data_IF_693125330387
#
_entry.id   IF_693125330387
#
_cell.length_a   1.000
_cell.length_b   1.000
_cell.length_c   1.000
_cell.angle_alpha   90.00
_cell.angle_beta   90.00
_cell.angle_gamma   90.00
#
_symmetry.space_group_name_H-M   'P 1'
#
loop_
_entity.id
_entity.type
_entity.pdbx_description
1 polymer ?
#
# COMPACT_ATOMS: atom_id res chain seq x y z
N UNK A 1 41.07 0.62 3.85
CA UNK A 1 40.18 -0.03 4.14
C UNK A 1 39.28 0.50 5.42
N UNK A 2 39.59 0.67 6.26
CA UNK A 2 38.70 0.98 7.45
C UNK A 2 37.87 2.11 7.72
N UNK A 3 38.57 3.08 6.62
CA UNK A 3 37.84 4.53 6.39
C UNK A 3 36.47 4.19 5.32
N UNK A 4 37.19 3.39 4.24
CA UNK A 4 35.80 2.66 2.99
C UNK A 4 34.55 2.23 3.56
N UNK A 5 34.89 1.79 4.85
CA UNK A 5 33.99 0.58 5.17
C UNK A 5 32.86 1.95 6.36
N UNK A 6 33.56 2.47 7.01
CA UNK A 6 32.54 3.89 7.53
C UNK A 6 32.38 4.45 6.93
N UNK A 7 32.76 5.07 5.60
CA UNK A 7 32.00 5.72 4.92
C UNK A 7 30.66 5.11 4.04
N UNK A 8 30.68 3.68 3.60
CA UNK A 8 29.26 3.26 3.30
C UNK A 8 28.61 3.21 4.20
N UNK A 9 29.08 2.93 5.36
CA UNK A 9 27.95 2.49 6.68
C UNK A 9 27.27 3.56 6.94
N UNK A 10 27.61 4.80 6.93
CA UNK A 10 27.21 6.24 7.19
C UNK A 10 26.62 6.37 5.69
N UNK A 11 26.17 6.27 4.75
CA UNK A 11 25.93 6.95 3.31
C UNK A 11 24.50 5.60 3.25
N UNK A 12 24.59 4.31 3.85
CA UNK A 12 23.55 3.31 3.93
C UNK A 12 22.64 4.03 5.43
N UNK A 13 23.31 4.35 5.92
CA UNK A 13 22.37 4.83 7.56
C UNK A 13 21.60 6.05 6.91
N UNK A 14 22.13 6.98 6.32
CA UNK A 14 21.78 8.26 5.84
C UNK A 14 20.24 7.74 4.56
N UNK A 15 20.61 6.94 4.15
CA UNK A 15 19.79 6.55 2.76
C UNK A 15 18.67 5.71 3.20
N UNK A 16 18.89 4.79 4.48
CA UNK A 16 17.26 4.06 5.11
C UNK A 16 16.38 5.26 6.24
N UNK A 17 17.50 6.03 7.15
CA UNK A 17 16.92 6.94 8.06
C UNK A 17 15.95 8.08 7.30
N UNK A 18 15.97 8.34 5.98
CA UNK A 18 15.62 9.39 5.58
C UNK A 18 13.83 9.14 4.93
N UNK A 19 13.88 7.98 4.77
CA UNK A 19 12.70 6.96 3.80
C UNK A 19 11.88 6.36 4.79
N UNK A 20 11.95 6.06 6.23
CA UNK A 20 11.39 4.80 6.90
C UNK A 20 10.11 5.73 6.65
N UNK A 21 9.81 6.71 7.56
CA UNK A 21 8.18 7.30 7.76
C UNK A 21 7.30 7.27 6.60
N UNK A 22 7.94 7.74 5.17
CA UNK A 22 6.82 7.14 4.03
C UNK A 22 7.15 5.97 4.03
N UNK A 23 7.84 4.94 3.96
CA UNK A 23 7.76 3.63 3.63
C UNK A 23 6.28 3.00 4.40
N UNK A 24 6.25 3.03 6.07
CA UNK A 24 5.45 2.28 6.42
C UNK A 24 3.47 3.44 5.61
N UNK A 25 3.64 4.76 5.25
CA UNK A 25 2.59 5.03 4.42
C UNK A 25 2.25 3.91 3.52
N UNK A 26 3.12 3.65 3.16
CA UNK A 26 2.99 2.99 1.15
C UNK A 26 2.06 1.72 1.37
N UNK A 27 2.67 0.61 2.72
CA UNK A 27 2.19 -0.49 3.06
C UNK A 27 0.31 -0.11 3.21
N UNK A 28 -0.42 0.36 3.33
CA UNK A 28 -1.88 0.64 3.19
C UNK A 28 -2.30 0.97 2.26
N UNK A 29 -1.74 1.95 1.20
CA UNK A 29 -2.18 2.30 -0.12
C UNK A 29 -1.83 1.33 -0.97
N UNK A 30 -1.09 0.39 -0.62
CA UNK A 30 -0.66 -0.71 -1.59
C UNK A 30 -1.78 -1.87 -1.25
N UNK A 31 -1.50 -1.76 -0.30
CA UNK A 31 -3.15 -2.48 -0.13
C UNK A 31 -4.46 -2.61 -0.23
N UNK A 32 -5.02 -1.08 -0.31
CA UNK A 32 -5.63 -0.70 -1.09
C UNK A 32 -6.77 -0.76 -2.47
N UNK A 33 -4.87 -0.43 -3.48
CA UNK A 33 -4.80 -0.48 -4.65
C UNK A 33 -4.98 -1.79 -4.84
N UNK A 34 -4.00 -2.75 -4.37
CA UNK A 34 -3.49 -4.13 -4.88
C UNK A 34 -5.37 -5.16 -4.94
N UNK A 35 -5.83 -4.78 -3.73
CA UNK A 35 -7.34 -5.22 -3.32
C UNK A 35 -8.17 -5.07 -4.37
N UNK A 36 -8.02 -3.86 -4.33
CA UNK A 36 -9.33 -2.96 -5.58
C UNK A 36 -9.10 -3.36 -6.80
N UNK A 37 -7.83 -3.44 -7.33
CA UNK A 37 -7.67 -4.34 -8.61
C UNK A 37 -8.09 -5.22 -8.67
N UNK A 38 -7.49 -6.34 -7.47
CA UNK A 38 -7.59 -7.75 -7.57
C UNK A 38 -9.42 -7.88 -8.20
N UNK A 39 -10.23 -6.99 -7.21
CA UNK A 39 -11.66 -7.19 -7.18
C UNK A 39 -12.23 -6.53 -8.72
N UNK A 40 -12.15 -5.40 -8.48
CA UNK A 40 -12.63 -4.57 -9.65
C UNK A 40 -12.27 -4.98 -11.24
N UNK A 41 -11.11 -4.85 -11.31
CA UNK A 41 -10.24 -4.89 -12.62
C UNK A 41 -10.22 -6.59 -13.08
N UNK A 42 -9.75 -7.71 -12.35
CA UNK A 42 -9.48 -9.07 -12.17
C UNK A 42 -10.49 -9.85 -11.86
N UNK A 43 -11.26 -8.93 -11.49
CA UNK A 43 -12.91 -9.50 -11.08
C UNK A 43 -12.71 -11.29 -10.35
N UNK A 44 -11.87 -11.13 -9.57
CA UNK A 44 -11.70 -12.07 -8.63
C UNK A 44 -12.17 -12.08 -7.37
N UNK A 45 -12.30 -13.29 -6.85
CA UNK A 45 -13.56 -13.04 -5.83
C UNK A 45 -12.89 -12.29 -4.80
N UNK A 46 -13.55 -11.81 -3.57
CA UNK A 46 -13.33 -10.72 -2.65
C UNK A 46 -12.70 -11.51 -1.68
N UNK A 47 -12.85 -12.76 -1.31
CA UNK A 47 -12.18 -13.61 -0.10
C UNK A 47 -11.09 -13.78 -0.93
N UNK A 48 -10.82 -14.19 -1.99
CA UNK A 48 -9.09 -14.31 -2.49
C UNK A 48 -8.49 -13.50 -2.67
N UNK A 49 -9.35 -12.12 -3.00
CA UNK A 49 -8.11 -10.74 -2.66
C UNK A 49 -7.99 -9.95 -1.57
N UNK A 50 -8.90 -10.31 -0.68
CA UNK A 50 -8.15 -10.12 0.61
C UNK A 50 -7.58 -10.86 1.44
N UNK A 51 -7.64 -12.03 1.44
CA UNK A 51 -6.44 -12.99 1.84
C UNK A 51 -5.09 -13.02 0.81
N UNK A 52 -5.16 -12.59 -0.41
CA UNK A 52 -4.09 -12.08 -1.50
C UNK A 52 -3.42 -11.10 -0.81
N UNK A 53 -3.98 -9.59 -0.61
CA UNK A 53 -4.00 -8.53 0.04
C UNK A 53 -2.97 -8.44 1.45
N UNK A 54 -3.79 -9.87 2.10
CA UNK A 54 -3.07 -9.72 3.62
C UNK A 54 -1.83 -10.33 3.84
N UNK A 55 -1.53 -11.35 2.71
CA UNK A 55 -0.05 -12.20 2.54
C UNK A 55 1.02 -11.61 2.49
N UNK A 56 0.37 -9.99 1.24
CA UNK A 56 1.51 -9.54 0.24
C UNK A 56 1.43 -7.96 2.12
N UNK A 57 0.67 -7.58 2.36
CA UNK A 57 0.86 -6.30 2.72
C UNK A 57 0.07 -6.73 4.17
N UNK A 58 0.87 -6.07 5.56
CA UNK A 58 0.59 -6.03 7.02
C UNK A 58 0.08 -5.42 7.10
N UNK A 59 -1.33 -4.42 7.12
CA UNK A 59 -2.38 -3.75 8.07
C UNK A 59 -3.20 -4.29 8.91
N UNK A 60 -3.81 -2.96 9.62
CA UNK A 60 -4.47 -3.31 10.98
C UNK A 60 -5.55 -3.79 10.54
N UNK A 61 -6.12 -3.24 9.66
CA UNK A 61 -7.52 -3.65 9.07
C UNK A 61 -7.85 -2.70 7.94
N UNK A 62 -8.90 -2.99 7.15
CA UNK A 62 -9.68 -2.90 6.16
C UNK A 62 -10.80 -2.63 5.53
N UNK A 63 -11.42 -1.92 4.66
CA UNK A 63 -13.14 -2.22 4.67
C UNK A 63 -13.05 -1.90 3.11
N UNK A 64 -14.15 -2.52 2.83
CA UNK A 64 -14.33 -2.31 1.35
C UNK A 64 -16.24 -2.26 1.10
N UNK A 65 -16.06 -0.90 0.51
CA UNK A 65 -17.08 -0.38 0.18
C UNK A 65 -18.13 -0.50 -1.23
N UNK A 66 -18.45 -1.61 -1.41
CA UNK A 66 -19.38 -2.11 -2.76
C UNK A 66 -20.73 -0.42 -3.30
N UNK A 67 -20.84 0.18 -2.19
CA UNK A 67 -21.66 1.75 -3.31
C UNK A 67 -20.97 2.61 -3.78
N UNK A 68 -19.34 2.32 -3.32
CA UNK A 68 -18.38 3.45 -3.98
C UNK A 68 -17.32 2.90 -4.88
N UNK A 69 -17.65 1.88 -4.84
CA UNK A 69 -16.33 0.49 -5.19
C UNK A 69 -14.73 1.14 -4.70
N UNK A 70 -15.05 1.66 -3.50
CA UNK A 70 -13.25 1.46 -3.08
C UNK A 70 -12.74 0.51 -1.72
N UNK A 71 -11.98 0.84 -1.50
CA UNK A 71 -11.32 0.00 -0.43
C UNK A 71 -10.61 1.10 0.30
N UNK A 72 -10.73 0.85 1.70
CA UNK A 72 -10.18 1.89 2.91
C UNK A 72 -9.11 0.84 3.72
N UNK A 73 -7.89 1.16 3.27
CA UNK A 73 -7.43 0.16 4.72
C UNK A 73 -6.31 1.55 5.38
N UNK A 74 -5.94 0.68 6.38
CA UNK A 74 -5.03 1.12 7.85
C UNK A 74 -4.12 0.67 8.60
N UNK A 75 -2.85 0.70 8.83
CA UNK A 75 -1.93 0.57 9.33
C UNK A 75 -0.97 1.69 9.43
N UNK A 76 0.01 1.05 10.30
CA UNK A 76 0.79 1.96 10.92
C UNK A 76 1.06 3.80 10.86
N UNK A 77 -0.68 4.04 11.60
CA UNK A 77 -0.83 5.25 12.07
C UNK A 77 -1.58 6.33 10.61
N UNK A 78 -1.44 5.06 8.91
CA UNK A 78 -1.72 5.81 8.29
C UNK A 78 -2.77 5.27 7.75
N UNK A 79 -4.24 6.14 6.81
CA UNK A 79 -4.87 5.38 6.43
C UNK A 79 -4.90 5.97 4.94
N UNK A 80 -5.20 4.72 3.60
CA UNK A 80 -5.47 5.12 2.32
C UNK A 80 -6.57 4.46 2.31
N UNK A 81 -6.89 5.15 0.60
CA UNK A 81 -8.58 4.60 0.15
C UNK A 81 -8.14 4.71 -1.16
N UNK A 82 -8.58 3.39 -1.79
CA UNK A 82 -8.13 3.29 -3.87
C UNK A 82 -9.78 3.32 -4.07
N UNK A 83 -10.40 3.75 -5.64
CA UNK A 83 -11.64 4.30 -5.85
C UNK A 83 -11.43 3.59 -7.32
N UNK A 84 -12.54 2.61 -7.57
CA UNK A 84 -12.54 1.77 -9.23
C UNK A 84 -13.25 3.18 -9.93
N UNK A 85 -12.40 3.39 -10.68
CA UNK A 85 -12.94 4.69 -11.72
C UNK A 85 -13.60 3.74 -13.65
N UNK A 86 -13.33 2.90 -13.11
CA UNK A 86 -13.81 2.21 -14.71
C UNK A 86 -12.88 1.41 -15.03
N UNK A 87 -12.91 0.06 -16.08
CA UNK A 87 -12.34 -0.49 -16.49
C UNK A 87 -11.17 -0.29 -17.78
N UNK A 88 -11.13 0.82 -18.04
CA UNK A 88 -10.17 1.92 -18.78
C UNK A 88 -8.71 2.48 -17.52
N UNK A 89 -9.14 3.07 -16.74
CA UNK A 89 -8.85 3.73 -15.73
C UNK A 89 -8.14 2.71 -14.22
N UNK A 90 -9.14 1.97 -14.29
CA UNK A 90 -8.85 1.00 -12.68
C UNK A 90 -9.18 1.85 -11.67
N UNK A 91 -7.99 1.40 -10.36
CA UNK A 91 -7.81 1.49 -9.29
C UNK A 91 -7.06 3.06 -9.05
N UNK A 92 -7.38 3.89 -8.52
CA UNK A 92 -6.65 5.35 -8.15
C UNK A 92 -6.58 5.27 -6.74
N UNK A 93 -5.60 5.98 -6.35
CA UNK A 93 -5.31 6.17 -4.55
C UNK A 93 -6.00 7.86 -4.71
N UNK A 94 -6.78 7.78 -3.53
CA UNK A 94 -7.31 9.20 -3.35
C UNK A 94 -6.01 9.85 -2.50
N UNK A 95 -6.30 11.18 -2.94
CA UNK A 95 -5.15 12.03 -2.17
C UNK A 95 -4.96 11.58 -0.78
N UNK A 96 -4.20 11.61 0.26
CA UNK A 96 -4.13 11.85 1.58
C UNK A 96 -4.92 13.19 2.11
N UNK A 97 -5.35 12.70 2.74
CA UNK A 97 -5.94 14.21 3.78
C UNK A 97 -5.15 14.59 4.54
#
# INVERSE_FOLDING_TARGET
MKKLLRTSLLICTLIFGGCTPQFFKIIPANFAKEVCSCIYVEEQSKSYCQSFGRQMFDVSGYDVNESSDSITAWGFGFTATAIFEGPRLGCRLLPPK
#
